data_IF_501681424228
#
_entry.id   IF_501681424228
#
_cell.length_a   1.000
_cell.length_b   1.000
_cell.length_c   1.000
_cell.angle_alpha   90.00
_cell.angle_beta   90.00
_cell.angle_gamma   90.00
#
_symmetry.space_group_name_H-M   'P 1'
#
loop_
_entity.id
_entity.type
_entity.pdbx_description
1 polymer ?
#
# COMPACT_ATOMS: atom_id res chain seq x y z
N UNK A 1 15.03 12.44 -4.22
CA UNK A 1 13.26 13.31 -5.47
C UNK A 1 12.59 13.36 -4.02
N UNK A 2 12.25 14.89 -4.16
CA UNK A 2 11.49 15.56 -3.40
C UNK A 2 9.89 15.27 -3.73
N UNK A 3 9.13 15.77 -2.89
CA UNK A 3 7.66 15.75 -3.80
C UNK A 3 7.44 17.47 -4.83
N UNK A 4 8.61 17.89 -4.76
CA UNK A 4 8.13 19.46 -5.21
C UNK A 4 8.76 18.86 -7.06
N UNK A 5 9.56 17.87 -6.67
CA UNK A 5 10.10 17.20 -8.15
C UNK A 5 9.52 16.81 -8.93
N UNK A 6 8.00 15.82 -7.87
CA UNK A 6 7.37 15.17 -8.48
C UNK A 6 6.12 16.13 -9.11
N UNK A 7 5.40 16.89 -8.20
CA UNK A 7 5.10 18.31 -8.83
C UNK A 7 5.35 18.95 -10.00
N UNK A 8 6.70 19.27 -10.34
CA UNK A 8 7.25 20.03 -11.38
C UNK A 8 7.07 19.17 -12.32
N UNK A 9 7.26 17.96 -12.68
CA UNK A 9 7.44 17.21 -13.60
C UNK A 9 5.93 16.79 -14.17
N UNK A 10 4.74 16.84 -12.57
CA UNK A 10 3.44 16.62 -13.34
C UNK A 10 3.21 17.97 -13.90
N UNK A 11 3.20 19.41 -13.19
CA UNK A 11 3.01 20.31 -14.08
C UNK A 11 3.14 19.98 -15.20
N UNK A 12 4.68 19.83 -15.92
CA UNK A 12 4.83 19.89 -17.36
C UNK A 12 3.66 18.78 -18.18
N UNK A 13 2.89 17.63 -17.38
CA UNK A 13 2.30 17.23 -18.05
C UNK A 13 0.78 17.10 -18.33
N UNK A 14 0.36 18.17 -17.26
CA UNK A 14 -1.06 18.68 -17.21
C UNK A 14 -1.53 19.52 -18.73
N UNK A 15 -0.42 20.01 -19.36
CA UNK A 15 -0.91 20.57 -21.12
C UNK A 15 -1.09 19.43 -21.90
N UNK A 16 -1.37 18.06 -21.65
CA UNK A 16 -1.51 16.92 -22.23
C UNK A 16 -3.23 16.58 -22.57
N UNK A 17 -3.85 17.70 -21.74
CA UNK A 17 -5.43 16.98 -21.34
C UNK A 17 -6.28 16.63 -22.40
N UNK A 18 -6.03 16.55 -24.07
CA UNK A 18 -6.80 16.70 -25.07
C UNK A 18 -5.69 15.66 -25.96
N UNK A 19 -5.82 14.61 -25.86
CA UNK A 19 -6.17 13.60 -26.73
C UNK A 19 -4.35 13.53 -27.03
N UNK A 20 -3.78 14.55 -26.87
CA UNK A 20 -2.04 14.36 -26.92
C UNK A 20 -1.51 13.33 -26.16
N UNK A 21 -0.79 12.82 -26.83
CA UNK A 21 0.66 11.88 -26.01
C UNK A 21 1.43 12.37 -25.53
N UNK A 22 1.71 12.70 -24.02
CA UNK A 22 2.96 13.19 -23.87
C UNK A 22 3.90 12.54 -24.10
N UNK A 23 5.09 13.11 -24.06
CA UNK A 23 6.44 12.30 -24.68
C UNK A 23 7.15 11.80 -23.53
N UNK A 24 7.87 10.25 -24.16
CA UNK A 24 8.08 9.02 -23.37
C UNK A 24 9.20 9.66 -22.43
N UNK A 25 9.49 10.82 -22.63
CA UNK A 25 10.94 10.87 -21.51
C UNK A 25 10.30 11.43 -20.46
N UNK A 26 9.24 12.62 -20.40
CA UNK A 26 8.92 12.95 -19.42
C UNK A 26 7.49 12.13 -18.67
N UNK A 27 6.87 11.54 -19.09
CA UNK A 27 5.87 9.59 -18.41
C UNK A 27 7.16 8.83 -17.85
N UNK A 28 8.15 8.99 -18.34
CA UNK A 28 9.41 8.20 -17.65
C UNK A 28 9.96 8.62 -16.37
N UNK A 29 10.20 9.83 -16.71
CA UNK A 29 10.58 10.78 -15.56
C UNK A 29 9.57 11.02 -14.44
N UNK A 30 8.55 11.24 -14.96
CA UNK A 30 7.27 11.18 -13.94
C UNK A 30 6.94 9.92 -12.91
N UNK A 31 6.86 8.81 -13.47
CA UNK A 31 7.03 7.35 -13.03
C UNK A 31 8.01 7.09 -12.60
N UNK A 32 9.55 7.43 -12.73
CA UNK A 32 11.02 7.47 -11.93
C UNK A 32 10.61 8.10 -10.66
N UNK A 33 10.64 9.30 -10.96
CA UNK A 33 10.51 10.41 -9.88
C UNK A 33 9.19 10.23 -8.29
N UNK A 34 8.23 9.47 -9.06
CA UNK A 34 6.99 9.54 -8.08
C UNK A 34 7.61 8.13 -7.37
N UNK A 35 8.18 7.11 -8.42
CA UNK A 35 7.89 6.12 -7.01
C UNK A 35 9.65 6.42 -5.88
N UNK A 36 10.86 6.96 -6.71
CA UNK A 36 12.21 7.23 -6.23
C UNK A 36 11.58 8.26 -4.34
N UNK A 37 10.56 9.10 -4.73
CA UNK A 37 9.79 9.80 -3.80
C UNK A 37 8.97 9.41 -2.54
N UNK A 38 8.74 8.45 -2.93
CA UNK A 38 7.52 7.52 -2.06
C UNK A 38 5.82 7.95 -2.32
N UNK A 39 5.92 9.11 -3.19
CA UNK A 39 4.81 10.10 -3.18
C UNK A 39 3.71 8.93 -3.72
N UNK A 40 2.25 8.76 -2.78
CA UNK A 40 1.70 7.54 -3.40
C UNK A 40 0.24 9.13 -4.24
N UNK A 41 0.54 8.72 -5.55
CA UNK A 41 -0.72 8.92 -6.31
C UNK A 41 -0.86 8.10 -7.54
N UNK A 42 -1.82 7.33 -6.84
CA UNK A 42 -2.37 5.71 -7.84
C UNK A 42 -2.67 6.23 -9.42
N UNK A 43 -3.30 6.93 -9.36
CA UNK A 43 -4.47 7.12 -10.45
C UNK A 43 -3.47 7.92 -11.63
N UNK A 44 -2.59 9.05 -11.20
CA UNK A 44 -1.75 9.46 -12.68
C UNK A 44 -0.87 8.49 -12.77
N UNK A 45 -0.07 7.74 -12.05
CA UNK A 45 0.52 6.34 -11.92
C UNK A 45 -0.26 5.40 -12.83
N UNK A 46 -1.46 4.49 -12.58
CA UNK A 46 -1.88 3.87 -13.63
C UNK A 46 -2.44 4.84 -14.76
N UNK A 47 -2.54 5.78 -14.79
CA UNK A 47 -3.22 6.42 -16.25
C UNK A 47 -1.80 6.70 -16.75
N UNK A 48 -0.38 7.56 -16.68
CA UNK A 48 0.70 7.90 -17.26
C UNK A 48 1.29 6.55 -17.77
N UNK A 49 1.48 5.21 -16.56
CA UNK A 49 2.03 4.34 -17.02
C UNK A 49 1.22 2.86 -17.84
N UNK A 50 -0.19 3.06 -18.14
CA UNK A 50 -1.02 2.66 -19.00
C UNK A 50 -0.24 3.37 -20.22
N UNK A 51 -0.69 4.45 -21.09
CA UNK A 51 0.00 5.25 -21.44
C UNK A 51 1.50 4.80 -21.97
N UNK A 52 2.66 4.64 -21.23
CA UNK A 52 3.97 3.80 -21.69
C UNK A 52 3.91 2.56 -21.79
N UNK A 53 2.99 1.84 -21.21
CA UNK A 53 3.13 0.05 -21.75
C UNK A 53 2.21 0.13 -22.69
N UNK A 54 1.62 0.53 -23.65
CA UNK A 54 0.86 0.75 -24.22
C UNK A 54 0.88 0.96 -25.61
N UNK A 55 1.64 2.52 -25.78
CA UNK A 55 2.26 2.79 -26.95
C UNK A 55 3.64 2.53 -27.25
N UNK A 56 4.95 2.82 -25.79
CA UNK A 56 5.93 2.90 -25.76
C UNK A 56 6.68 1.42 -25.42
N UNK A 57 6.16 0.39 -25.16
CA UNK A 57 6.35 -0.85 -24.62
C UNK A 57 8.06 -0.92 -25.44
N UNK A 58 8.02 -1.33 -26.98
CA UNK A 58 8.93 -1.72 -27.47
C UNK A 58 10.12 -0.29 -27.19
N UNK A 59 9.92 0.43 -26.71
CA UNK A 59 11.22 1.59 -26.69
C UNK A 59 12.14 1.28 -25.52
N UNK A 60 11.12 0.35 -24.29
CA UNK A 60 11.63 0.28 -23.16
C UNK A 60 12.47 -0.98 -23.22
N UNK A 61 13.72 -0.78 -21.80
CA UNK A 61 14.53 -1.47 -21.54
C UNK A 61 14.09 -2.49 -21.06
N UNK A 62 14.58 -3.72 -20.72
CA UNK A 62 13.40 -5.06 -20.26
C UNK A 62 13.34 -4.60 -18.62
N UNK A 63 14.50 -4.39 -18.02
CA UNK A 63 14.65 -4.02 -16.71
C UNK A 63 13.47 -3.00 -16.51
N UNK A 64 13.16 -1.75 -16.94
CA UNK A 64 12.44 -0.78 -16.95
C UNK A 64 11.06 -1.31 -17.48
N UNK A 65 10.22 -2.13 -18.19
CA UNK A 65 9.76 -2.53 -18.62
C UNK A 65 9.23 -3.54 -17.17
N UNK A 66 9.45 -4.20 -16.67
CA UNK A 66 8.98 -5.27 -15.71
C UNK A 66 8.86 -4.45 -14.49
N UNK A 67 9.48 -3.34 -14.26
CA UNK A 67 9.16 -2.27 -13.50
C UNK A 67 8.29 -1.15 -13.23
N UNK A 68 7.77 -1.05 -14.58
CA UNK A 68 6.58 -0.50 -15.07
C UNK A 68 5.48 -1.43 -15.14
N UNK A 69 5.61 -2.26 -15.05
CA UNK A 69 4.64 -3.29 -15.25
C UNK A 69 4.26 -3.71 -13.43
N UNK A 70 4.89 -3.90 -12.84
CA UNK A 70 4.98 -4.14 -10.92
C UNK A 70 4.29 -2.79 -10.61
N UNK A 71 4.76 -1.25 -10.83
CA UNK A 71 4.36 -0.13 -10.58
C UNK A 71 2.86 0.21 -10.96
N UNK A 72 2.35 -0.02 -11.84
CA UNK A 72 1.31 0.35 -12.94
C UNK A 72 0.45 -1.00 -12.21
N UNK A 73 0.76 -1.75 -12.31
CA UNK A 73 -0.03 -3.23 -11.73
C UNK A 73 -0.58 -3.07 -10.38
N UNK A 74 0.15 -1.85 -9.24
CA UNK A 74 0.09 -1.88 -7.89
C UNK A 74 -1.17 -0.87 -8.35
N UNK A 75 -0.84 0.39 -8.83
CA UNK A 75 -1.36 1.37 -9.04
C UNK A 75 -3.21 0.97 -9.57
N UNK A 76 -2.70 0.36 -10.23
CA UNK A 76 -4.25 -0.46 -10.62
C UNK A 76 -5.28 -0.66 -10.33
N UNK A 77 -4.75 -2.07 -9.22
CA UNK A 77 -5.40 -2.26 -7.99
C UNK A 77 -5.66 -1.34 -7.10
N UNK A 78 -4.80 -0.25 -6.49
CA UNK A 78 -5.58 0.94 -6.04
C UNK A 78 -6.49 1.93 -6.26
N UNK A 79 -6.68 1.78 -7.31
CA UNK A 79 -7.78 2.69 -8.17
C UNK A 79 -8.52 1.35 -8.77
N UNK A 80 -9.21 0.08 -8.13
CA UNK A 80 -10.11 -0.94 -8.57
C UNK A 80 -10.40 -1.11 -10.11
N UNK A 81 -9.34 -0.54 -11.15
CA UNK A 81 -9.56 -0.89 -12.13
C UNK A 81 -9.22 -2.56 -12.58
N UNK A 82 -9.36 -3.56 -11.70
CA UNK A 82 -8.89 -5.36 -12.07
C UNK A 82 -9.27 -5.44 -13.45
N UNK A 83 -9.93 -5.02 -14.27
CA UNK A 83 -9.95 -5.38 -15.85
C UNK A 83 -8.20 -5.29 -16.21
N UNK A 84 -7.63 -3.49 -15.69
CA UNK A 84 -6.24 -3.54 -16.56
C UNK A 84 -5.51 -4.10 -15.88
N UNK A 85 -5.57 -4.12 -14.42
CA UNK A 85 -4.31 -4.83 -13.69
C UNK A 85 -3.89 -6.82 -13.90
N UNK A 86 -5.09 -7.39 -13.88
CA UNK A 86 -5.43 -8.24 -14.67
C UNK A 86 -4.07 -8.91 -15.13
N UNK A 87 -4.04 -8.50 -16.51
CA UNK A 87 -3.06 -8.80 -17.56
C UNK A 87 -1.57 -8.25 -17.08
N UNK A 88 -1.40 -7.51 -16.22
CA UNK A 88 0.08 -7.12 -15.82
C UNK A 88 0.34 -8.10 -14.77
N UNK A 89 -0.41 -8.53 -13.94
CA UNK A 89 -0.07 -9.28 -12.86
C UNK A 89 0.12 -10.95 -12.88
N UNK A 90 -0.28 -10.83 -14.07
CA UNK A 90 -0.25 -12.82 -14.56
C UNK A 90 0.84 -12.47 -15.31
N UNK A 91 1.45 -11.45 -16.33
CA UNK A 91 3.03 -10.94 -16.92
C UNK A 91 4.07 -11.16 -16.04
N UNK A 92 3.93 -10.12 -14.91
CA UNK A 92 4.63 -10.40 -13.62
C UNK A 92 5.03 -11.51 -13.08
N UNK A 93 4.46 -12.80 -12.71
CA UNK A 93 4.14 -13.58 -12.19
C UNK A 93 4.62 -14.77 -12.87
N UNK A 94 4.26 -15.16 -14.20
CA UNK A 94 4.66 -15.43 -15.20
C UNK A 94 6.47 -15.36 -15.43
N UNK A 95 6.75 -14.24 -15.56
CA UNK A 95 8.15 -13.61 -15.82
C UNK A 95 9.40 -13.57 -14.30
N UNK A 96 8.72 -13.90 -13.22
CA UNK A 96 8.92 -14.18 -12.07
C UNK A 96 8.21 -14.63 -11.07
N UNK A 97 8.33 -16.29 -11.49
CA UNK A 97 6.97 -17.21 -10.46
C UNK A 97 7.50 -17.02 -9.25
N UNK A 98 9.28 -16.87 -8.95
CA UNK A 98 9.72 -17.26 -7.41
C UNK A 98 9.69 -15.96 -6.72
N UNK A 99 9.44 -14.50 -7.56
CA UNK A 99 9.72 -13.71 -6.61
C UNK A 99 8.43 -12.82 -5.81
N UNK A 100 8.98 -13.00 -4.58
CA UNK A 100 7.97 -12.34 -3.04
C UNK A 100 7.12 -11.31 -3.97
N UNK A 101 7.86 -10.38 -4.39
CA UNK A 101 7.73 -8.70 -5.00
C UNK A 101 6.20 -9.29 -5.75
N UNK A 102 6.17 -10.41 -6.83
CA UNK A 102 5.71 -10.76 -7.92
C UNK A 102 4.26 -11.67 -7.31
N UNK A 103 4.33 -12.27 -6.14
CA UNK A 103 3.86 -13.31 -4.87
C UNK A 103 2.77 -12.14 -4.56
N UNK A 104 3.53 -10.76 -3.59
CA UNK A 104 2.96 -9.59 -3.28
C UNK A 104 1.70 -9.23 -3.76
N UNK A 105 1.90 -8.78 -4.93
CA UNK A 105 1.54 -8.31 -6.31
C UNK A 105 0.38 -9.33 -7.05
N UNK A 106 -0.07 -10.30 -6.42
CA UNK A 106 -1.13 -11.38 -6.64
C UNK A 106 -1.91 -11.36 -5.54
N UNK A 107 -1.30 -11.26 -4.21
CA UNK A 107 -2.34 -11.25 -2.97
C UNK A 107 -2.89 -10.05 -3.17
N UNK A 108 -2.26 -8.76 -3.15
CA UNK A 108 -2.85 -7.54 -3.89
C UNK A 108 -3.98 -7.52 -4.68
N UNK A 109 -3.73 -8.44 -5.94
CA UNK A 109 -5.13 -8.70 -6.55
C UNK A 109 -6.25 -9.81 -6.15
N UNK A 110 -5.58 -10.21 -5.10
CA UNK A 110 -6.87 -11.27 -4.18
C UNK A 110 -7.29 -10.81 -3.34
N UNK A 111 -6.85 -9.66 -2.74
CA UNK A 111 -7.43 -8.91 -1.95
C UNK A 111 -8.53 -8.11 -2.99
N UNK A 112 -8.60 -7.16 -3.80
CA UNK A 112 -8.82 -6.14 -4.73
C UNK A 112 -10.32 -7.13 -5.36
N UNK A 113 -9.98 -8.49 -5.86
CA UNK A 113 -10.98 -8.99 -6.61
C UNK A 113 -11.94 -9.76 -5.46
N UNK A 114 -11.78 -9.80 -3.99
CA UNK A 114 -12.98 -10.15 -2.58
C UNK A 114 -12.68 -11.28 -2.80
N UNK A 115 -11.21 -11.74 -2.88
CA UNK A 115 -10.72 -13.34 -2.09
C UNK A 115 -9.78 -12.99 -1.14
N UNK A 116 -9.95 -12.52 -0.13
CA UNK A 116 -9.10 -11.96 1.47
C UNK A 116 -8.61 -14.03 1.81
N UNK A 117 -9.34 -14.66 1.61
CA UNK A 117 -8.76 -15.70 2.12
C UNK A 117 -7.79 -16.81 1.33
N UNK A 118 -7.51 -16.08 0.61
CA UNK A 118 -6.59 -16.48 -0.67
C UNK A 118 -5.23 -15.69 -0.49
N UNK A 119 -5.67 -14.24 -0.13
CA UNK A 119 -4.62 -13.56 -0.07
C UNK A 119 -3.68 -13.56 1.48
N UNK A 120 -4.50 -13.92 2.24
CA UNK A 120 -4.33 -14.21 3.17
C UNK A 120 -3.11 -15.67 3.41
N UNK A 121 -3.55 -16.55 3.22
CA UNK A 121 -3.16 -18.06 3.08
C UNK A 121 -1.63 -17.14 2.23
N UNK A 122 -1.67 -16.57 1.04
CA UNK A 122 -0.13 -16.80 -0.12
C UNK A 122 0.73 -15.40 0.92
N UNK A 123 0.07 -14.40 1.84
CA UNK A 123 0.66 -13.75 2.43
C UNK A 123 1.32 -14.58 4.17
N UNK A 124 1.11 -15.38 4.37
CA UNK A 124 1.69 -16.31 4.95
C UNK A 124 2.35 -17.36 4.73
N UNK A 125 2.29 -17.98 3.75
CA UNK A 125 3.22 -18.59 2.84
C UNK A 125 4.56 -17.48 2.40
N UNK A 126 4.17 -15.93 2.34
CA UNK A 126 5.82 -14.99 1.85
C UNK A 126 5.97 -15.07 3.20
N UNK A 127 5.72 -15.12 4.21
CA UNK A 127 6.17 -14.76 5.82
C UNK A 127 7.16 -16.35 6.17
N UNK A 128 6.64 -17.11 6.32
CA UNK A 128 7.33 -18.55 6.44
C UNK A 128 8.53 -18.62 5.58
N UNK A 129 8.40 -18.00 4.19
CA UNK A 129 9.75 -17.63 3.55
C UNK A 129 10.56 -16.68 3.65
N UNK A 130 10.11 -15.73 4.27
CA UNK A 130 10.97 -14.43 4.44
C UNK A 130 10.04 -13.53 5.61
N UNK A 131 10.41 -14.38 6.95
CA UNK A 131 10.25 -13.66 8.21
C UNK A 131 9.98 -11.97 8.53
N UNK A 132 11.38 -11.57 8.07
CA UNK A 132 12.26 -10.09 7.59
C UNK A 132 11.16 -9.34 7.35
N UNK A 133 10.18 -9.81 6.39
CA UNK A 133 9.31 -8.89 5.16
C UNK A 133 8.45 -7.81 6.12
N UNK A 134 8.99 -6.56 5.70
CA UNK A 134 8.45 -5.36 6.41
C UNK A 134 6.78 -4.97 5.66
N UNK A 135 6.39 -5.62 4.61
CA UNK A 135 5.01 -5.24 3.85
C UNK A 135 3.79 -5.99 4.01
N UNK A 136 4.75 -7.71 4.45
CA UNK A 136 3.20 -8.35 4.06
C UNK A 136 2.59 -8.11 6.01
N UNK A 137 3.13 -7.88 6.63
CA UNK A 137 2.53 -7.28 8.07
C UNK A 137 1.33 -6.32 8.05
N UNK A 138 1.47 -5.07 6.98
CA UNK A 138 1.12 -4.53 7.07
C UNK A 138 -0.14 -4.93 5.88
N UNK A 139 -0.07 -5.75 5.03
CA UNK A 139 -0.88 -6.45 4.31
C UNK A 139 -2.01 -7.32 4.97
N UNK A 140 -1.58 -7.54 5.98
CA UNK A 140 -2.29 -8.53 6.93
C UNK A 140 -3.25 -7.99 7.45
N UNK A 141 -2.89 -7.07 8.06
CA UNK A 141 -3.35 -5.66 8.92
C UNK A 141 -4.54 -5.29 8.04
N UNK A 142 -4.51 -4.69 6.61
CA UNK A 142 -5.75 -4.30 5.86
C UNK A 142 -6.49 -5.34 5.77
N UNK A 143 -6.60 -6.49 5.54
CA UNK A 143 -7.25 -7.77 5.84
C UNK A 143 -8.10 -8.08 6.95
N UNK A 144 -7.27 -7.74 7.72
CA UNK A 144 -8.03 -8.47 8.74
C UNK A 144 -8.96 -7.01 9.61
N UNK A 145 -8.67 -5.73 9.21
CA UNK A 145 -9.66 -4.47 8.95
C UNK A 145 -10.74 -4.65 8.35
N UNK A 146 -10.48 -4.71 7.30
CA UNK A 146 -11.38 -5.36 6.40
C UNK A 146 -12.30 -6.41 6.72
N UNK A 147 -11.95 -7.61 7.31
CA UNK A 147 -12.79 -8.67 7.62
C UNK A 147 -13.46 -7.93 8.94
N UNK A 148 -13.21 -6.47 9.93
CA UNK A 148 -13.79 -6.60 10.99
C UNK A 148 -13.07 -7.39 11.89
N UNK A 149 -11.56 -8.00 11.83
CA UNK A 149 -11.25 -9.11 13.16
C UNK A 149 -10.14 -7.94 13.42
N UNK A 150 -10.39 -6.59 13.94
CA UNK A 150 -9.72 -5.63 14.74
C UNK A 150 -8.79 -6.38 15.72
N UNK A 151 -8.99 -7.47 16.53
CA UNK A 151 -7.82 -7.85 17.34
C UNK A 151 -6.94 -8.71 17.09
N UNK A 152 -7.08 -9.27 15.67
CA UNK A 152 -5.86 -9.40 15.01
C UNK A 152 -5.16 -8.70 14.21
N UNK A 153 -5.41 -7.70 13.46
CA UNK A 153 -5.39 -6.40 13.15
C UNK A 153 -4.29 -5.87 14.40
N UNK A 154 -4.64 -5.78 15.60
CA UNK A 154 -3.55 -5.17 16.49
C UNK A 154 -2.09 -6.13 16.78
N UNK A 155 -2.85 -7.66 17.02
CA UNK A 155 -1.98 -8.76 17.28
C UNK A 155 -0.29 -8.20 16.04
N UNK A 156 -0.82 -8.39 15.00
CA UNK A 156 -0.01 -8.15 14.33
C UNK A 156 1.21 -7.00 13.51
N UNK A 157 -0.22 -5.70 14.37
CA UNK A 157 0.80 -4.21 14.10
C UNK A 157 1.72 -4.65 15.93
N UNK A 158 1.04 -5.04 16.78
CA UNK A 158 2.18 -4.66 18.06
C UNK A 158 3.19 -6.19 17.43
N UNK A 159 3.44 -7.19 16.90
CA UNK A 159 4.54 -8.24 16.51
C UNK A 159 5.19 -7.51 15.46
N UNK A 160 4.43 -6.40 14.64
CA UNK A 160 5.43 -5.44 13.50
C UNK A 160 6.31 -4.75 14.53
N UNK A 161 6.13 -3.95 15.71
CA UNK A 161 6.59 -2.69 15.68
C UNK A 161 7.34 -3.01 16.77
N UNK A 162 7.07 -4.37 17.37
CA UNK A 162 8.76 -4.71 18.08
C UNK A 162 9.90 -5.04 17.41
N UNK A 163 9.83 -5.15 16.36
CA UNK A 163 11.21 -4.78 14.82
C UNK A 163 11.20 -3.87 14.13
N UNK A 164 9.83 -2.76 14.03
CA UNK A 164 10.45 -1.61 13.16
C UNK A 164 9.48 -0.53 13.99
N UNK A 165 9.96 -0.45 15.22
CA UNK A 165 9.47 0.95 16.57
C UNK A 165 9.33 2.04 15.66
N UNK A 166 10.36 2.43 14.96
CA UNK A 166 10.41 4.01 13.80
C UNK A 166 9.58 4.10 13.15
N UNK A 167 8.48 3.20 12.64
CA UNK A 167 7.10 2.97 11.61
C UNK A 167 6.49 3.60 12.22
N UNK A 168 6.21 4.96 11.96
CA UNK A 168 5.13 5.86 12.84
C UNK A 168 3.59 5.75 11.89
N UNK A 169 3.45 5.53 10.70
CA UNK A 169 2.08 4.97 10.29
C UNK A 169 2.21 3.78 11.00
N UNK A 170 2.28 2.87 11.49
CA UNK A 170 2.20 1.84 12.00
C UNK A 170 1.54 2.41 13.45
N UNK A 171 2.12 3.08 14.35
CA UNK A 171 1.61 3.28 15.40
C UNK A 171 0.30 4.15 14.80
N UNK A 172 0.25 4.86 14.52
CA UNK A 172 -0.82 5.76 13.76
C UNK A 172 -2.18 4.39 13.43
N UNK A 173 -1.42 3.89 12.42
CA UNK A 173 -2.70 2.53 12.47
C UNK A 173 -3.11 1.81 13.76
N UNK A 174 -1.87 1.28 14.25
CA UNK A 174 -2.57 0.82 15.69
C UNK A 174 -3.41 1.64 16.70
N UNK A 175 -2.70 2.80 16.93
CA UNK A 175 -3.99 3.54 18.11
C UNK A 175 -5.22 3.44 17.14
N UNK A 176 -5.45 3.60 15.92
CA UNK A 176 -7.33 3.76 15.27
C UNK A 176 -7.33 2.68 15.07
N UNK A 177 -6.64 1.39 15.73
CA UNK A 177 -7.42 0.25 15.58
C UNK A 177 -7.85 -0.21 17.19
N UNK A 178 -7.42 0.44 18.12
CA UNK A 178 -7.91 0.33 19.47
C UNK A 178 -8.88 1.04 19.80
N UNK A 179 -9.13 2.28 19.03
CA UNK A 179 -10.09 3.63 19.03
C UNK A 179 -11.28 2.84 18.69
N UNK A 180 -11.37 2.15 17.78
CA UNK A 180 -12.35 1.24 17.10
C UNK A 180 -13.08 0.11 17.84
N UNK A 181 -12.13 -0.41 18.07
CA UNK A 181 -12.65 -1.32 19.42
C UNK A 181 -13.25 -1.08 20.66
N UNK A 182 -12.65 -0.21 21.14
CA UNK A 182 -13.30 0.71 22.26
C UNK A 182 -14.43 1.53 22.18
N UNK A 183 -14.97 1.77 20.48
CA UNK A 183 -15.94 2.42 20.60
C UNK A 183 -17.05 1.36 20.31
N UNK A 184 -16.62 0.02 19.78
CA UNK A 184 -17.33 -1.18 19.35
C UNK A 184 -18.02 -1.95 21.10
N UNK A 185 -17.40 -1.39 21.71
CA UNK A 185 -17.57 -2.84 23.26
C UNK A 185 -18.21 -1.17 24.40
N UNK A 186 -18.45 -0.22 23.99
CA UNK A 186 -19.74 0.46 24.75
C UNK A 186 -20.65 0.84 24.50
N UNK A 187 -21.58 0.29 24.80
CA UNK A 187 -23.46 1.28 25.02
C UNK A 187 -22.19 2.72 25.67
N UNK A 188 -23.69 3.64 24.96
CA UNK A 188 -23.62 5.21 24.88
C UNK A 188 -23.44 5.45 26.57
N UNK A 189 -23.61 4.53 27.30
CA UNK A 189 -23.64 4.95 29.07
C UNK A 189 -22.46 4.81 29.79
N UNK A 190 -21.33 4.07 29.43
CA UNK A 190 -20.00 3.77 30.31
C UNK A 190 -19.16 5.19 29.69
N UNK A 191 -19.10 6.31 28.85
CA UNK A 191 -18.42 7.20 28.80
C UNK A 191 -17.68 8.28 29.90
N UNK A 192 -17.93 7.84 31.30
CA UNK A 192 -17.49 8.13 32.21
C UNK A 192 -17.07 6.88 33.51
N UNK A 193 -16.64 5.70 33.00
CA UNK A 193 -16.27 4.91 33.95
C UNK A 193 -14.89 4.99 34.26
N UNK A 194 -14.19 5.74 35.03
CA UNK A 194 -12.55 6.09 34.99
C UNK A 194 -11.87 4.64 35.22
N UNK A 195 -12.17 3.32 34.68
CA UNK A 195 -11.40 2.53 35.00
C UNK A 195 -11.52 1.46 33.58
N UNK A 196 -10.34 2.17 32.94
CA UNK A 196 -10.02 1.22 31.76
C UNK A 196 -7.94 0.52 31.99
N UNK A 197 -7.84 -0.34 32.20
CA UNK A 197 -6.68 -1.24 32.06
C UNK A 197 -5.80 -0.34 31.85
N UNK A 198 -4.56 -0.45 32.56
CA UNK A 198 -2.89 0.11 31.60
C UNK A 198 -2.48 -0.21 30.63
N UNK A 199 -2.96 -0.96 30.26
CA UNK A 199 -2.59 -1.46 27.99
C UNK A 199 -3.37 -0.10 27.31
N UNK A 200 -4.47 0.66 27.68
CA UNK A 200 -4.86 1.33 26.47
C UNK A 200 -3.50 2.89 27.24
N UNK A 201 -3.61 2.96 28.16
CA UNK A 201 -2.73 4.49 28.93
C UNK A 201 -1.93 4.50 28.38
N UNK A 202 -1.33 3.05 27.42
CA UNK A 202 0.85 3.28 26.84
C UNK A 202 -0.07 3.65 25.56
N UNK A 203 -0.53 3.18 25.01
CA UNK A 203 -1.07 3.57 23.18
C UNK A 203 -1.64 5.10 23.61
N UNK A 204 -2.79 5.32 24.17
CA UNK A 204 -2.66 7.02 24.62
C UNK A 204 -1.86 7.95 24.96
N UNK A 205 -0.92 7.46 26.04
CA UNK A 205 0.52 8.22 26.28
C UNK A 205 1.17 8.53 25.25
N UNK A 206 1.51 7.31 24.19
CA UNK A 206 2.37 7.24 23.19
C UNK A 206 1.75 8.48 22.13
N UNK A 207 0.39 7.82 21.59
CA UNK A 207 -0.30 9.12 20.57
C UNK A 207 -0.46 10.56 21.33
N UNK A 208 -0.48 10.72 22.89
CA UNK A 208 -0.52 11.87 23.43
C UNK A 208 0.80 12.70 23.14
N UNK A 209 2.23 11.79 23.45
CA UNK A 209 3.40 12.29 23.19
C UNK A 209 3.91 12.71 22.13
N UNK A 210 3.15 11.54 20.61
CA UNK A 210 3.35 12.25 19.27
C UNK A 210 2.79 13.52 19.13
N UNK A 211 1.68 13.33 19.60
CA UNK A 211 0.71 15.02 19.42
C UNK A 211 1.06 15.87 19.86
N UNK A 212 2.09 15.94 21.35
CA UNK A 212 2.31 17.13 22.11
C UNK A 212 3.82 17.09 21.71
N UNK A 213 4.70 16.86 20.83
CA UNK A 213 6.02 17.35 20.09
C UNK A 213 5.79 18.47 18.62
N UNK A 214 4.74 18.53 18.01
CA UNK A 214 5.01 19.32 17.19
C UNK A 214 4.50 20.93 17.59
#
# INVERSE_FOLDING_TARGET
MSSEDVEEVRQQLVQYKDGKKPPLDTLRLFLKTSREARIRNPEEVANYGSVVLQHYRKQLAEEELWLLHEQVGVALLECGALQQALPLVKAVLMKFPVSIRARRLQGMYYQAVGKPAQAQQLYEEILQDQPHDATIPKQLVVLHREAGQLTEAINVLVTYLQHYSNDREAWEELADCYLEVSCLSLPFTLLMCPCTTGEMVVAAAFVLAIYLQQ
#
